data_IF_135720314992
#
_entry.id   IF_135720314992
#
_cell.length_a   1.000
_cell.length_b   1.000
_cell.length_c   1.000
_cell.angle_alpha   90.00
_cell.angle_beta   90.00
_cell.angle_gamma   90.00
#
_symmetry.space_group_name_H-M   'P 1'
#
loop_
_entity.id
_entity.type
_entity.pdbx_description
1 polymer ?
#
# COMPACT_ATOMS: atom_id res chain seq x y z
N UNK A 1 16.88 -63.60 5.30
CA UNK A 1 16.04 -63.66 4.35
C UNK A 1 16.10 -62.24 3.87
N UNK A 2 16.89 -62.06 2.85
CA UNK A 2 17.20 -62.33 1.48
C UNK A 2 16.02 -61.50 0.76
N UNK A 3 15.34 -60.03 -0.04
CA UNK A 3 15.84 -59.99 -0.86
C UNK A 3 16.04 -58.26 -1.16
N UNK A 4 17.01 -57.17 -2.02
CA UNK A 4 18.02 -57.14 -2.89
C UNK A 4 17.04 -56.83 -4.52
N UNK A 5 17.66 -55.81 -5.61
CA UNK A 5 17.56 -55.44 -6.62
C UNK A 5 17.05 -54.05 -6.30
N UNK A 6 17.54 -53.21 -7.48
CA UNK A 6 18.77 -53.01 -7.98
C UNK A 6 19.24 -51.82 -8.19
N UNK A 7 19.84 -50.77 -8.63
CA UNK A 7 20.89 -50.11 -9.34
C UNK A 7 20.18 -49.63 -10.80
N UNK A 8 20.76 -48.83 -11.26
CA UNK A 8 21.82 -47.45 -11.48
C UNK A 8 21.38 -46.45 -12.41
N UNK A 9 21.79 -45.20 -12.46
CA UNK A 9 23.29 -44.91 -13.04
C UNK A 9 23.34 -43.50 -13.28
N UNK A 10 24.94 -43.14 -13.15
CA UNK A 10 25.19 -41.71 -12.85
C UNK A 10 26.15 -41.48 -13.94
N UNK A 11 27.33 -40.55 -14.06
CA UNK A 11 27.20 -38.96 -15.03
C UNK A 11 28.52 -38.90 -15.91
N UNK A 12 28.01 -38.23 -16.77
CA UNK A 12 29.33 -37.37 -17.48
C UNK A 12 29.34 -36.46 -18.19
N UNK A 13 30.03 -35.69 -17.57
CA UNK A 13 31.16 -34.40 -18.27
C UNK A 13 30.70 -34.21 -20.39
N UNK A 14 30.56 -32.57 -20.19
CA UNK A 14 31.64 -31.96 -21.25
C UNK A 14 31.74 -30.29 -21.11
N UNK A 15 33.02 -29.90 -20.76
CA UNK A 15 33.37 -28.63 -20.78
C UNK A 15 33.78 -28.21 -22.58
N UNK A 16 33.54 -27.05 -22.77
CA UNK A 16 34.78 -25.99 -23.52
C UNK A 16 34.40 -25.12 -24.09
N UNK A 17 34.84 -23.71 -24.03
CA UNK A 17 35.40 -22.78 -24.85
C UNK A 17 34.59 -21.03 -24.54
N UNK A 18 35.32 -20.16 -24.22
CA UNK A 18 36.34 -19.21 -24.36
C UNK A 18 35.94 -18.17 -25.33
N UNK A 19 35.99 -16.67 -24.81
CA UNK A 19 36.72 -15.76 -24.72
C UNK A 19 36.51 -15.40 -26.28
N UNK A 20 36.62 -14.11 -25.90
CA UNK A 20 36.91 -12.53 -26.77
C UNK A 20 36.59 -12.19 -28.13
N UNK A 21 36.08 -10.82 -28.01
CA UNK A 21 36.48 -10.37 -29.66
C UNK A 21 35.52 -8.44 -29.72
N UNK A 22 35.76 -7.40 -29.29
CA UNK A 22 35.58 -6.55 -29.96
C UNK A 22 36.51 -5.64 -31.05
N UNK A 23 35.47 -5.55 -32.21
CA UNK A 23 35.56 -4.17 -33.47
C UNK A 23 34.18 -4.12 -33.46
N UNK A 24 33.98 -2.63 -33.34
CA UNK A 24 34.55 -1.46 -33.75
C UNK A 24 34.46 -1.49 -35.81
N UNK A 25 32.87 -0.35 -36.25
CA UNK A 25 33.41 0.83 -37.05
C UNK A 25 32.25 0.47 -38.00
N UNK A 26 31.71 2.44 -37.87
CA UNK A 26 31.00 3.33 -38.88
C UNK A 26 30.10 2.69 -39.33
N UNK A 27 28.85 3.80 -39.58
CA UNK A 27 28.31 4.80 -40.42
C UNK A 27 27.13 5.22 -40.04
N UNK A 28 27.07 6.80 -39.21
CA UNK A 28 26.89 7.99 -40.16
C UNK A 28 25.52 7.81 -40.85
N UNK A 29 24.93 8.69 -40.38
CA UNK A 29 23.57 9.52 -40.97
C UNK A 29 22.92 10.32 -39.95
N UNK A 30 22.97 11.38 -40.73
CA UNK A 30 23.14 13.02 -40.54
C UNK A 30 21.92 13.70 -41.17
N UNK A 31 20.93 14.44 -40.73
CA UNK A 31 19.78 15.47 -41.06
C UNK A 31 18.75 15.67 -39.78
N UNK A 32 19.23 17.09 -39.46
CA UNK A 32 18.43 18.27 -39.65
C UNK A 32 17.47 18.38 -38.81
N UNK A 33 17.54 19.46 -38.22
CA UNK A 33 16.75 19.85 -36.88
C UNK A 33 15.69 20.39 -36.70
N UNK A 34 14.61 20.66 -36.05
CA UNK A 34 14.00 21.83 -35.56
C UNK A 34 14.54 22.60 -34.20
N UNK A 35 14.97 23.54 -33.77
CA UNK A 35 14.96 24.37 -32.90
C UNK A 35 13.37 24.27 -32.22
N UNK A 36 13.33 23.80 -30.76
CA UNK A 36 11.64 24.51 -29.98
C UNK A 36 12.16 25.45 -29.23
N UNK A 37 11.50 26.27 -29.07
CA UNK A 37 11.46 27.82 -28.26
C UNK A 37 11.72 27.39 -26.76
N UNK A 38 12.06 28.74 -25.89
CA UNK A 38 12.13 29.07 -25.05
C UNK A 38 10.78 29.07 -24.32
N UNK A 39 10.23 28.38 -23.49
CA UNK A 39 9.14 28.87 -22.63
C UNK A 39 9.35 28.92 -21.38
N UNK A 40 8.70 30.39 -21.22
CA UNK A 40 8.75 31.14 -20.28
C UNK A 40 8.57 29.70 -18.73
N UNK A 41 9.16 30.33 -18.00
CA UNK A 41 8.97 30.13 -16.50
C UNK A 41 7.74 30.62 -15.83
N UNK A 42 6.58 30.74 -16.21
CA UNK A 42 5.83 31.15 -15.40
C UNK A 42 5.54 30.61 -13.72
N UNK A 43 5.55 32.01 -13.59
CA UNK A 43 6.05 32.13 -11.62
C UNK A 43 4.22 30.91 -11.14
N UNK A 44 4.47 30.14 -10.54
CA UNK A 44 3.11 29.50 -10.17
C UNK A 44 3.20 30.18 -8.75
N UNK A 45 2.57 31.35 -8.80
CA UNK A 45 1.92 32.07 -7.50
C UNK A 45 0.45 31.62 -7.16
N UNK A 46 0.86 30.76 -6.52
CA UNK A 46 -0.90 30.18 -5.75
C UNK A 46 -0.61 28.45 -4.85
N UNK A 47 -1.16 28.76 -4.40
CA UNK A 47 -1.51 27.65 -2.87
C UNK A 47 -0.02 26.69 -2.67
N UNK A 48 -0.13 26.95 -1.39
CA UNK A 48 1.03 26.36 -0.58
C UNK A 48 0.43 24.72 -0.47
N UNK A 49 1.31 24.01 -1.43
CA UNK A 49 1.73 22.22 -1.29
C UNK A 49 2.97 22.31 -0.10
N UNK A 50 1.81 21.98 1.17
CA UNK A 50 2.93 22.16 2.56
C UNK A 50 2.60 20.34 2.10
N UNK A 51 4.28 20.41 2.60
CA UNK A 51 4.85 18.55 1.75
C UNK A 51 5.18 18.12 3.39
N UNK A 52 3.72 16.95 3.27
CA UNK A 52 3.50 16.02 5.26
C UNK A 52 4.27 14.82 4.63
N UNK A 53 5.40 14.49 5.69
CA UNK A 53 5.64 13.55 5.12
C UNK A 53 5.27 12.66 6.27
N UNK A 54 4.66 11.33 6.07
CA UNK A 54 3.70 10.30 7.07
C UNK A 54 5.18 8.93 7.39
N UNK A 55 6.20 9.62 8.27
CA UNK A 55 6.75 8.58 9.02
C UNK A 55 6.30 7.96 9.48
N UNK A 56 6.26 6.22 8.77
CA UNK A 56 6.22 5.26 9.96
C UNK A 56 7.11 4.92 10.68
N UNK A 57 7.18 5.17 12.05
CA UNK A 57 8.16 4.81 12.43
C UNK A 57 8.06 3.58 13.29
N UNK A 58 8.25 2.68 13.07
CA UNK A 58 8.81 1.45 14.19
C UNK A 58 9.42 1.96 15.44
N UNK A 59 8.79 1.96 16.31
CA UNK A 59 9.37 1.95 18.04
C UNK A 59 10.24 2.67 18.81
N UNK A 60 9.86 3.24 19.35
CA UNK A 60 9.78 3.94 20.98
C UNK A 60 10.43 5.30 20.63
N UNK A 61 9.59 6.36 21.22
CA UNK A 61 10.11 8.02 21.12
C UNK A 61 9.18 8.74 21.49
N UNK A 62 9.05 9.42 22.83
CA UNK A 62 7.83 10.29 23.32
C UNK A 62 7.69 11.63 22.91
N UNK A 63 7.16 12.27 22.53
CA UNK A 63 7.08 13.85 22.10
C UNK A 63 6.75 14.64 23.06
N UNK A 64 8.32 14.58 23.37
CA UNK A 64 8.49 16.14 24.26
C UNK A 64 8.84 17.35 23.62
N UNK A 65 7.79 18.32 23.73
CA UNK A 65 7.77 19.52 23.10
C UNK A 65 8.89 20.28 23.82
N UNK A 66 9.65 20.90 22.37
CA UNK A 66 10.74 21.39 23.16
C UNK A 66 10.13 23.14 22.45
N UNK A 67 10.25 23.84 23.68
CA UNK A 67 9.75 25.59 23.86
C UNK A 67 11.26 25.89 22.78
N UNK A 68 11.22 26.20 21.88
CA UNK A 68 12.51 26.99 21.13
C UNK A 68 12.22 28.36 21.49
N UNK A 69 12.94 29.08 22.15
CA UNK A 69 13.43 30.40 22.04
C UNK A 69 14.65 30.68 20.77
N UNK A 70 14.28 31.68 20.56
CA UNK A 70 15.32 32.31 19.50
C UNK A 70 15.37 32.13 18.25
N UNK A 71 14.80 32.57 17.13
CA UNK A 71 15.12 32.99 15.52
C UNK A 71 15.12 31.57 14.50
N UNK A 72 15.09 30.38 15.46
CA UNK A 72 14.73 29.11 15.08
C UNK A 72 13.91 28.70 13.98
N UNK A 73 14.24 28.06 12.65
CA UNK A 73 12.99 27.98 11.41
C UNK A 73 12.03 26.71 12.35
N UNK A 74 10.41 27.26 12.70
CA UNK A 74 9.45 26.73 12.98
C UNK A 74 9.33 25.34 12.51
N UNK A 75 9.89 24.25 13.34
CA UNK A 75 10.04 22.65 13.51
C UNK A 75 8.36 22.59 12.40
N UNK A 76 8.47 22.31 12.03
CA UNK A 76 7.11 21.44 11.26
C UNK A 76 5.97 20.21 12.18
N UNK A 77 5.82 21.17 12.48
CA UNK A 77 4.13 20.50 13.61
C UNK A 77 3.95 18.70 12.56
N UNK A 78 4.34 17.71 13.73
CA UNK A 78 4.05 16.57 12.90
C UNK A 78 3.34 15.12 13.97
N UNK A 79 2.40 14.67 13.87
CA UNK A 79 1.40 13.86 14.35
C UNK A 79 1.84 12.43 13.67
N UNK A 80 1.75 11.35 14.15
CA UNK A 80 1.86 9.92 14.38
C UNK A 80 0.31 9.77 13.96
N UNK A 81 -0.38 9.29 12.63
CA UNK A 81 -1.57 9.05 12.59
C UNK A 81 -1.77 7.40 12.43
N UNK A 82 -0.79 6.60 12.22
CA UNK A 82 -1.35 5.13 12.56
C UNK A 82 0.01 5.01 13.65
N UNK A 83 0.07 4.77 14.50
CA UNK A 83 1.26 3.60 15.06
C UNK A 83 1.02 2.67 15.76
N UNK A 84 2.27 1.85 15.60
CA UNK A 84 1.94 0.04 15.74
C UNK A 84 2.27 0.15 17.14
N UNK A 85 1.45 -1.03 17.29
CA UNK A 85 0.94 -1.61 18.48
C UNK A 85 0.29 -1.19 19.41
N UNK A 86 -0.89 0.36 18.85
CA UNK A 86 -1.32 1.16 19.54
C UNK A 86 -2.92 1.88 18.98
N UNK A 87 -2.94 1.37 17.75
CA UNK A 87 -3.73 2.22 16.82
C UNK A 87 -4.61 0.80 16.69
N UNK A 88 -6.11 1.45 17.56
CA UNK A 88 -7.06 0.32 17.05
C UNK A 88 -7.51 0.12 15.89
N UNK A 89 -7.81 -0.91 14.96
CA UNK A 89 -8.54 -0.98 14.04
C UNK A 89 -9.78 -1.51 14.11
N UNK A 90 -10.68 -1.16 13.84
CA UNK A 90 -12.27 -1.98 13.63
C UNK A 90 -12.86 -2.50 12.17
N UNK A 91 -13.45 -4.02 12.22
CA UNK A 91 -13.58 -4.24 11.15
C UNK A 91 -14.29 -3.12 10.14
N UNK A 92 -14.58 -3.78 9.18
CA UNK A 92 -15.34 -3.03 7.82
C UNK A 92 -16.44 -2.84 8.34
N UNK A 93 -17.03 -4.01 8.60
CA UNK A 93 -18.56 -3.76 9.30
C UNK A 93 -18.74 -3.22 10.99
N UNK A 94 -17.75 -3.06 11.72
CA UNK A 94 -17.82 -2.13 12.80
C UNK A 94 -17.97 -3.31 13.58
N UNK A 95 -18.43 -4.26 13.49
CA UNK A 95 -19.24 -5.56 14.67
C UNK A 95 -18.44 -6.18 14.73
N UNK A 96 -16.93 -6.15 14.46
CA UNK A 96 -15.83 -7.50 14.46
C UNK A 96 -14.89 -7.22 15.59
N UNK A 97 -13.89 -8.35 15.38
CA UNK A 97 -12.76 -8.11 16.37
C UNK A 97 -11.78 -6.35 16.48
N UNK A 98 -12.14 -6.01 17.37
CA UNK A 98 -10.15 -4.82 17.69
C UNK A 98 -9.46 -5.14 17.94
N UNK A 99 -8.16 -5.15 16.52
CA UNK A 99 -7.12 -5.58 17.54
C UNK A 99 -6.24 -3.80 16.92
N UNK A 100 -4.90 -4.08 17.32
CA UNK A 100 -3.98 -3.51 17.50
C UNK A 100 -3.16 -3.82 15.91
N UNK A 101 -2.49 -3.47 14.82
CA UNK A 101 -1.40 -3.52 13.89
C UNK A 101 -0.23 -3.80 14.20
N UNK A 102 0.73 -4.67 14.10
CA UNK A 102 2.13 -4.83 14.21
C UNK A 102 2.97 -3.54 13.75
N UNK A 103 2.53 -3.07 12.36
CA UNK A 103 3.25 -2.17 11.87
C UNK A 103 2.22 -1.45 10.65
N UNK A 104 2.48 -0.77 10.31
CA UNK A 104 1.84 0.20 9.14
C UNK A 104 2.83 0.78 8.08
N UNK A 105 2.26 0.64 6.72
CA UNK A 105 3.36 0.75 5.56
C UNK A 105 2.80 1.22 4.71
N UNK A 106 3.07 1.59 3.32
CA UNK A 106 2.51 1.76 1.92
C UNK A 106 1.18 3.37 2.30
N UNK A 107 1.40 4.54 3.43
CA UNK A 107 0.64 5.52 2.84
C UNK A 107 0.31 6.04 1.79
N UNK A 108 -1.10 6.40 2.14
CA UNK A 108 -1.53 7.34 1.03
C UNK A 108 -2.54 8.01 1.79
N UNK A 109 -2.59 9.43 1.24
CA UNK A 109 -3.56 10.27 1.83
C UNK A 109 -4.63 11.51 1.05
N UNK A 110 -5.81 11.03 0.66
CA UNK A 110 -6.67 11.92 -0.02
C UNK A 110 -7.37 12.75 0.87
N UNK A 111 -8.19 13.49 0.14
CA UNK A 111 -9.57 14.57 0.76
C UNK A 111 -10.79 14.38 -0.48
N UNK A 112 -11.48 14.29 0.74
CA UNK A 112 -12.89 13.50 -0.05
C UNK A 112 -13.95 14.89 0.67
N UNK A 113 -14.82 15.54 -0.39
CA UNK A 113 -15.29 16.70 0.23
C UNK A 113 -14.55 17.18 1.87
N UNK A 114 -15.02 17.19 2.37
CA UNK A 114 -14.43 17.88 4.31
C UNK A 114 -14.07 16.73 4.68
N UNK A 115 -14.30 15.15 4.46
CA UNK A 115 -13.25 14.20 5.35
C UNK A 115 -11.66 14.07 4.72
N UNK A 116 -10.83 13.92 5.13
CA UNK A 116 -9.29 13.63 5.33
C UNK A 116 -9.50 12.09 5.82
N UNK A 117 -9.05 11.65 4.66
CA UNK A 117 -8.55 10.39 4.84
C UNK A 117 -7.35 9.75 4.31
N UNK A 118 -6.81 8.95 5.53
CA UNK A 118 -5.39 8.19 5.87
C UNK A 118 -5.61 7.15 6.11
N UNK A 119 -4.66 6.38 4.41
CA UNK A 119 -5.38 4.69 4.31
C UNK A 119 -3.84 4.56 4.78
N UNK A 120 -3.47 2.97 5.06
CA UNK A 120 -2.37 2.24 4.94
C UNK A 120 -2.19 0.98 4.72
N UNK A 121 -1.28 0.05 4.72
CA UNK A 121 -1.66 -1.07 5.02
C UNK A 121 -1.05 -1.13 6.14
N UNK A 122 -2.15 -2.10 6.82
CA UNK A 122 -2.00 -2.68 8.22
C UNK A 122 -1.36 -3.59 8.44
N UNK A 123 -0.51 -4.22 9.20
CA UNK A 123 0.40 -5.09 9.05
C UNK A 123 0.30 -6.22 10.25
N UNK A 124 0.24 -7.54 10.37
CA UNK A 124 -0.24 -8.26 11.67
C UNK A 124 0.71 -9.90 11.14
N UNK A 125 0.69 -10.30 12.06
CA UNK A 125 1.69 -11.57 11.85
C UNK A 125 0.13 -12.59 11.78
N UNK A 126 0.20 -13.68 11.04
CA UNK A 126 -0.58 -14.47 10.63
C UNK A 126 -0.63 -16.07 11.08
N UNK A 127 -1.16 -15.85 12.16
CA UNK A 127 -1.04 -16.99 13.22
C UNK A 127 -1.88 -18.59 13.04
N UNK A 128 -2.50 -18.92 11.30
CA UNK A 128 -3.59 -19.31 11.47
C UNK A 128 -3.51 -20.84 10.63
N UNK A 129 -2.34 -21.65 10.82
CA UNK A 129 -1.83 -23.29 10.85
C UNK A 129 -0.79 -23.54 11.66
N UNK A 130 -1.00 -24.78 11.16
CA UNK A 130 -0.06 -25.71 12.08
C UNK A 130 1.28 -25.88 11.59
N UNK A 131 1.50 -25.48 10.17
CA UNK A 131 2.67 -25.69 9.07
C UNK A 131 2.84 -24.16 9.39
N UNK A 132 3.47 -23.75 10.73
CA UNK A 132 4.45 -22.51 11.07
C UNK A 132 4.62 -21.71 9.79
N UNK A 133 3.73 -20.59 10.06
CA UNK A 133 3.77 -19.16 9.24
C UNK A 133 4.19 -18.37 10.42
N UNK A 134 5.52 -18.20 10.80
CA UNK A 134 6.65 -17.43 11.63
C UNK A 134 7.02 -16.79 10.49
N UNK A 135 6.75 -15.23 10.62
CA UNK A 135 6.94 -14.36 9.54
C UNK A 135 6.37 -14.04 8.96
N UNK A 136 5.16 -15.08 8.10
CA UNK A 136 4.20 -13.65 7.38
C UNK A 136 3.21 -13.23 7.95
N UNK A 137 3.86 -12.16 7.33
CA UNK A 137 2.97 -10.59 7.42
C UNK A 137 1.67 -10.28 6.69
N UNK A 138 0.58 -10.67 7.18
CA UNK A 138 -0.81 -10.53 6.55
C UNK A 138 -1.00 -8.99 6.60
N UNK A 139 -1.26 -7.94 5.66
CA UNK A 139 -1.64 -6.72 5.20
C UNK A 139 -3.01 -6.61 5.33
N UNK A 140 -3.95 -6.05 6.18
CA UNK A 140 -4.87 -5.68 5.59
C UNK A 140 -5.21 -4.09 5.15
N UNK A 141 -5.84 -3.58 4.46
CA UNK A 141 -6.14 -2.23 4.10
C UNK A 141 -6.87 -1.06 5.26
N UNK A 142 -6.43 -0.54 6.02
CA UNK A 142 -6.85 0.33 6.84
C UNK A 142 -6.99 1.75 6.33
N UNK A 143 -7.69 2.33 6.97
CA UNK A 143 -8.47 3.88 6.67
C UNK A 143 -8.34 4.38 8.55
N UNK A 144 -7.81 5.69 8.43
CA UNK A 144 -8.72 6.49 9.41
C UNK A 144 -8.80 7.82 8.72
N UNK A 145 -10.20 8.22 9.18
CA UNK A 145 -10.87 9.76 8.83
C UNK A 145 -11.22 10.70 10.27
N UNK A 146 -10.48 12.48 9.22
CA UNK A 146 -10.40 13.35 10.04
C UNK A 146 -11.92 14.15 9.52
N UNK A 147 -12.98 14.76 10.22
CA UNK A 147 -13.55 15.68 10.15
C UNK A 147 -12.53 16.71 9.32
N UNK A 148 -12.35 17.47 8.27
CA UNK A 148 -11.29 18.61 7.90
C UNK A 148 -11.94 19.74 8.69
N UNK A 149 -11.76 20.09 9.69
CA UNK A 149 -11.42 21.56 10.19
C UNK A 149 -9.78 21.71 10.17
N UNK A 150 -9.59 23.12 8.94
CA UNK A 150 -8.62 23.53 8.12
C UNK A 150 -7.45 23.51 9.12
N UNK A 151 -7.62 23.44 10.25
CA UNK A 151 -6.79 24.34 11.63
C UNK A 151 -5.72 23.00 12.23
N UNK A 152 -4.64 23.01 11.84
CA UNK A 152 -3.84 22.20 12.55
C UNK A 152 -4.04 21.23 13.75
N UNK A 153 -4.53 22.05 14.91
CA UNK A 153 -4.73 21.83 16.33
C UNK A 153 -6.17 21.01 16.31
N UNK A 154 -7.04 21.35 15.18
CA UNK A 154 -8.13 20.48 15.19
C UNK A 154 -7.91 19.09 15.19
N UNK A 155 -7.10 18.72 13.94
CA UNK A 155 -6.54 17.64 13.24
C UNK A 155 -5.69 16.99 14.51
N UNK A 156 -5.32 17.68 15.09
CA UNK A 156 -4.44 17.13 16.43
C UNK A 156 -5.59 16.14 17.49
N UNK A 157 -6.04 17.73 17.76
CA UNK A 157 -7.26 17.18 18.88
C UNK A 157 -8.21 15.99 18.12
N UNK A 158 -8.41 15.65 17.07
CA UNK A 158 -9.40 14.78 16.65
C UNK A 158 -8.32 13.23 16.82
N UNK A 159 -7.40 13.01 16.26
CA UNK A 159 -6.88 11.59 16.08
C UNK A 159 -6.19 11.49 17.16
N UNK A 160 -6.28 12.50 18.32
CA UNK A 160 -5.69 12.19 19.53
C UNK A 160 -6.71 11.55 20.99
N UNK A 161 -8.08 11.68 20.09
CA UNK A 161 -8.90 11.29 21.25
C UNK A 161 -8.87 9.85 21.49
N UNK A 162 -9.24 9.44 22.61
CA UNK A 162 -8.67 7.55 23.48
C UNK A 162 -9.57 7.14 22.47
N UNK A 163 -10.82 7.46 22.29
CA UNK A 163 -11.76 6.45 21.10
C UNK A 163 -11.40 7.07 19.88
N UNK A 164 -10.81 7.50 19.12
CA UNK A 164 -10.33 7.24 18.30
C UNK A 164 -9.85 6.22 17.31
N UNK A 165 -10.68 5.33 16.06
CA UNK A 165 -10.08 4.55 15.79
C UNK A 165 -10.05 4.68 14.48
N UNK A 166 -8.94 3.90 13.77
CA UNK A 166 -9.21 3.20 12.54
C UNK A 166 -10.13 2.23 11.93
N UNK A 167 -10.04 1.85 10.65
CA UNK A 167 -11.23 0.71 9.91
C UNK A 167 -10.43 0.28 8.96
N UNK A 168 -10.51 -1.37 8.99
CA UNK A 168 -10.27 -1.89 7.61
C UNK A 168 -11.27 -1.79 6.93
N UNK A 169 -10.70 -1.44 5.48
CA UNK A 169 -11.35 -1.00 3.94
C UNK A 169 -10.96 -2.22 3.37
N UNK A 170 -10.49 -3.19 3.57
CA UNK A 170 -10.18 -4.32 2.76
C UNK A 170 -9.68 -5.08 3.58
N UNK A 171 -10.02 -6.43 4.03
CA UNK A 171 -9.34 -7.44 4.68
C UNK A 171 -8.41 -8.31 4.23
N UNK A 172 -7.59 -9.21 4.64
CA UNK A 172 -7.30 -10.29 4.12
C UNK A 172 -8.03 -11.49 4.46
N UNK A 173 -8.42 -12.13 3.43
CA UNK A 173 -9.09 -13.00 3.45
C UNK A 173 -8.40 -14.57 3.97
N UNK A 174 -8.84 -14.64 5.00
CA UNK A 174 -8.43 -16.54 5.71
C UNK A 174 -9.06 -17.39 5.19
N UNK A 175 -8.92 -18.66 4.24
CA UNK A 175 -8.96 -19.59 4.19
C UNK A 175 -8.15 -20.78 4.68
N UNK A 176 -8.68 -21.70 4.40
CA UNK A 176 -7.82 -22.91 5.09
C UNK A 176 -7.03 -23.21 3.86
N UNK A 177 -5.74 -22.79 3.87
CA UNK A 177 -4.71 -23.05 2.81
C UNK A 177 -4.41 -22.11 2.10
N UNK A 178 -5.62 -20.57 2.13
CA UNK A 178 -5.19 -19.82 1.16
C UNK A 178 -5.34 -18.19 1.97
N UNK A 179 -4.27 -17.86 2.02
CA UNK A 179 -3.99 -16.52 2.25
C UNK A 179 -4.35 -15.38 1.21
N UNK A 180 -5.33 -14.30 1.16
CA UNK A 180 -5.11 -13.47 0.71
C UNK A 180 -4.42 -12.21 0.86
N UNK A 181 -3.13 -11.50 0.31
CA UNK A 181 -2.20 -10.57 0.73
C UNK A 181 -2.18 -9.04 -0.02
N UNK A 182 -2.23 -7.93 0.25
CA UNK A 182 -2.73 -7.00 0.04
C UNK A 182 -1.47 -6.15 0.11
N UNK A 183 -1.79 -5.16 -0.67
CA UNK A 183 0.21 -4.08 -0.88
C UNK A 183 -0.46 -3.06 -1.84
N UNK A 184 0.27 -1.95 -1.31
CA UNK A 184 0.54 -0.35 -2.15
C UNK A 184 -0.96 0.03 -2.15
N UNK A 185 -2.10 0.32 -0.95
CA UNK A 185 -2.66 0.92 -1.26
C UNK A 185 -2.40 2.30 -1.80
N UNK A 186 -3.22 3.06 -3.16
CA UNK A 186 -3.16 3.87 -3.88
C UNK A 186 -4.31 4.83 -4.20
N UNK A 187 -4.58 5.63 -3.61
CA UNK A 187 -6.00 6.37 -3.54
C UNK A 187 -5.74 7.33 -4.07
N UNK A 188 -6.79 8.02 -4.76
CA UNK A 188 -7.35 9.28 -5.66
C UNK A 188 -9.20 9.45 -4.98
N UNK A 189 -8.81 11.21 -4.73
CA UNK A 189 -9.79 11.43 -4.80
C UNK A 189 -10.67 13.07 -5.71
N UNK A 190 -11.83 12.80 -5.91
CA UNK A 190 -12.03 13.80 -6.13
C UNK A 190 -14.00 14.20 -6.09
N UNK A 191 -14.09 15.38 -5.92
CA UNK A 191 -15.37 15.82 -4.79
C UNK A 191 -15.68 15.23 -3.84
N UNK A 192 -17.01 14.01 -3.38
CA UNK A 192 -17.10 13.64 -2.36
C UNK A 192 -16.71 12.14 -2.14
N UNK A 193 -15.89 11.74 -3.63
CA UNK A 193 -15.42 10.26 -3.54
C UNK A 193 -13.97 10.22 -3.71
N UNK A 194 -13.89 9.20 -3.32
CA UNK A 194 -12.53 8.51 -3.20
C UNK A 194 -12.58 7.14 -3.66
N UNK A 195 -11.66 6.71 -4.79
CA UNK A 195 -10.97 5.86 -5.57
C UNK A 195 -9.52 5.03 -4.90
N UNK A 196 -9.51 4.11 -4.46
CA UNK A 196 -8.48 2.87 -4.38
C UNK A 196 -8.41 1.81 -4.62
N UNK A 197 -7.25 1.81 -5.08
CA UNK A 197 -6.71 1.18 -5.84
C UNK A 197 -5.53 -0.13 -5.16
N UNK A 198 -5.57 -0.99 -4.73
CA UNK A 198 -5.05 -2.55 -4.08
C UNK A 198 -4.66 -3.33 -5.21
N UNK A 199 -3.22 -3.75 -4.82
CA UNK A 199 -2.57 -4.88 -5.60
C UNK A 199 -2.72 -6.15 -4.39
N UNK A 200 -2.98 -6.86 -5.08
CA UNK A 200 -3.35 -8.22 -4.42
C UNK A 200 -3.21 -10.17 -4.82
N UNK A 201 -2.24 -10.42 -3.81
CA UNK A 201 -2.41 -11.93 -4.22
C UNK A 201 -2.45 -12.98 -3.51
N UNK A 202 -3.07 -14.23 -4.36
CA UNK A 202 -3.82 -15.18 -3.38
C UNK A 202 -2.30 -15.77 -3.19
N UNK A 203 -1.75 -16.42 -2.25
CA UNK A 203 -0.95 -17.34 -1.79
C UNK A 203 -1.68 -18.92 -0.94
N UNK A 204 -1.32 -20.16 -1.22
CA UNK A 204 -1.70 -21.11 -0.90
C UNK A 204 -0.70 -21.99 -0.57
N UNK A 205 -0.89 -22.98 0.58
CA UNK A 205 0.29 -23.49 0.89
C UNK A 205 0.21 -25.04 -0.12
N UNK A 206 1.30 -25.37 -0.47
CA UNK A 206 1.58 -26.41 -1.22
C UNK A 206 2.33 -27.47 -0.23
N UNK A 207 1.66 -28.04 0.21
CA UNK A 207 2.00 -29.42 0.82
C UNK A 207 3.19 -30.42 0.76
N UNK A 208 3.33 -30.75 -1.69
CA UNK A 208 3.68 -31.75 -1.45
C UNK A 208 5.49 -30.64 -1.59
N UNK A 209 5.55 -29.16 -1.32
CA UNK A 209 7.10 -28.70 -1.34
C UNK A 209 7.06 -28.09 -0.14
N UNK A 210 6.31 -28.41 0.53
CA UNK A 210 6.57 -28.20 1.95
C UNK A 210 6.42 -26.09 2.44
N UNK A 211 5.86 -25.56 1.26
CA UNK A 211 6.17 -24.24 1.29
C UNK A 211 4.52 -23.58 0.72
N UNK A 212 4.59 -21.78 0.91
CA UNK A 212 3.94 -21.42 0.42
C UNK A 212 3.74 -20.48 -1.20
N UNK A 213 3.25 -20.74 -2.28
CA UNK A 213 3.37 -20.19 -3.17
C UNK A 213 2.33 -19.20 -3.57
N UNK A 214 2.45 -17.99 -4.31
CA UNK A 214 1.66 -17.35 -5.65
C UNK A 214 0.74 -18.15 -6.50
N UNK A 215 -0.83 -18.19 -5.94
CA UNK A 215 -1.47 -18.60 -7.36
C UNK A 215 -2.48 -17.75 -7.87
N UNK A 216 -2.10 -16.67 -7.82
CA UNK A 216 -2.85 -15.65 -8.75
C UNK A 216 -2.23 -14.27 -8.04
N UNK A 217 -2.80 -13.08 -8.64
CA UNK A 217 -2.89 -11.63 -8.82
C UNK A 217 -3.79 -11.23 -9.40
N UNK A 218 -4.18 -10.19 -8.35
CA UNK A 218 -5.77 -9.40 -8.46
C UNK A 218 -4.92 -7.75 -8.49
N UNK A 219 -6.00 -6.75 -9.34
CA UNK A 219 -5.70 -5.34 -9.06
C UNK A 219 -7.42 -5.13 -8.64
N UNK A 220 -7.69 -4.43 -7.80
CA UNK A 220 -9.07 -4.17 -7.29
C UNK A 220 -9.54 -2.87 -7.12
N UNK A 221 -10.36 -2.61 -7.43
CA UNK A 221 -11.07 -0.86 -6.74
C UNK A 221 -12.07 -0.77 -6.09
N UNK A 222 -11.84 0.10 -4.97
CA UNK A 222 -12.75 0.22 -3.89
C UNK A 222 -13.07 1.54 -4.03
N UNK A 223 -14.54 2.17 -4.27
CA UNK A 223 -15.03 3.10 -4.08
C UNK A 223 -15.41 3.43 -2.62
N UNK A 224 -15.09 4.95 -2.23
CA UNK A 224 -15.82 5.57 -1.12
C UNK A 224 -16.20 6.56 -1.16
N UNK A 225 -17.44 6.94 -0.51
CA UNK A 225 -18.21 8.26 -0.69
C UNK A 225 -18.24 8.75 1.05
N UNK A 226 -17.80 9.70 0.87
CA UNK A 226 -17.95 10.85 1.86
C UNK A 226 -19.17 11.01 2.02
N UNK A 227 -19.51 10.74 3.48
CA UNK A 227 -20.69 10.91 3.94
C UNK A 227 -21.02 12.47 4.86
N UNK A 228 -22.21 13.13 5.15
CA UNK A 228 -22.44 14.22 5.70
C UNK A 228 -22.51 13.69 7.10
N UNK A 229 -22.20 13.09 7.56
CA UNK A 229 -22.43 12.62 9.51
C UNK A 229 -22.47 13.69 10.34
N UNK A 230 -23.39 13.84 10.28
CA UNK A 230 -24.58 14.24 11.83
C UNK A 230 -24.02 13.72 13.36
N UNK A 231 -24.04 12.63 13.12
CA UNK A 231 -23.94 11.58 14.70
C UNK A 231 -22.68 11.36 15.27
N UNK A 232 -21.35 11.88 14.64
CA UNK A 232 -20.19 12.50 15.66
C UNK A 232 -19.35 10.71 15.72
N UNK A 233 -19.89 9.59 14.90
CA UNK A 233 -19.20 8.35 15.06
C UNK A 233 -18.40 8.45 13.64
N UNK A 234 -16.95 8.38 13.99
CA UNK A 234 -15.76 8.68 12.88
C UNK A 234 -15.78 7.14 11.60
N UNK A 235 -16.84 6.16 12.33
CA UNK A 235 -16.92 5.28 11.16
C UNK A 235 -17.81 5.24 10.29
N UNK A 236 -18.47 6.09 10.24
CA UNK A 236 -19.62 6.64 9.33
C UNK A 236 -19.43 7.62 8.34
N UNK A 237 -17.52 8.31 8.65
CA UNK A 237 -17.23 9.30 7.62
C UNK A 237 -17.41 8.71 6.02
N UNK A 238 -16.56 8.05 5.79
CA UNK A 238 -16.61 7.43 4.60
C UNK A 238 -17.29 5.93 4.40
N UNK A 239 -18.18 5.49 3.52
CA UNK A 239 -18.75 4.79 3.04
C UNK A 239 -18.11 4.01 1.99
N UNK A 240 -17.58 2.57 2.20
CA UNK A 240 -16.82 1.74 1.22
C UNK A 240 -17.97 0.89 0.59
N UNK A 241 -17.89 0.98 -1.22
CA UNK A 241 -18.04 -0.08 -1.77
C UNK A 241 -17.48 -1.29 -1.72
N UNK A 242 -17.89 -2.63 -2.03
CA UNK A 242 -17.43 -3.60 -2.26
C UNK A 242 -16.38 -3.44 -3.38
N UNK A 243 -15.19 -4.45 -3.37
CA UNK A 243 -13.98 -4.49 -3.75
C UNK A 243 -14.52 -4.94 -5.82
N UNK A 244 -13.93 -4.26 -6.38
CA UNK A 244 -14.25 -4.79 -7.98
C UNK A 244 -12.75 -5.38 -8.43
N UNK A 245 -12.55 -6.21 -8.80
CA UNK A 245 -11.32 -6.80 -9.45
C UNK A 245 -11.51 -6.28 -10.67
N UNK A 246 -10.30 -5.64 -11.24
CA UNK A 246 -10.16 -4.84 -12.80
C UNK A 246 -9.83 -5.59 -13.37
N UNK A 247 -9.36 -6.74 -13.36
CA UNK A 247 -8.73 -8.33 -13.94
C UNK A 247 -9.78 -8.72 -15.42
N UNK A 248 -10.95 -8.46 -14.76
CA UNK A 248 -11.70 -8.33 -16.01
C UNK A 248 -11.61 -7.37 -17.29
N UNK A 249 -11.12 -5.94 -16.87
CA UNK A 249 -11.22 -5.11 -18.16
C UNK A 249 -10.24 -5.04 -18.82
N UNK A 250 -8.79 -6.53 -18.33
CA UNK A 250 -7.49 -6.66 -18.92
C UNK A 250 -7.64 -7.65 -19.85
N UNK A 251 -7.35 -7.74 -20.96
CA UNK A 251 -7.45 -8.32 -22.45
C UNK A 251 -6.65 -9.83 -21.89
N UNK A 252 -7.39 -11.25 -21.97
CA UNK A 252 -6.68 -12.27 -21.82
C UNK A 252 -5.19 -12.50 -22.50
N UNK A 253 -4.95 -12.09 -23.72
CA UNK A 253 -3.68 -11.97 -24.28
C UNK A 253 -2.88 -11.30 -23.66
N UNK A 254 -3.44 -10.23 -22.99
CA UNK A 254 -2.29 -9.54 -21.80
C UNK A 254 -2.18 -10.00 -20.62
N UNK A 255 -2.93 -10.52 -20.00
CA UNK A 255 -3.08 -11.05 -18.59
C UNK A 255 -1.92 -12.44 -18.73
N UNK A 256 -1.97 -13.12 -19.99
CA UNK A 256 -1.02 -14.19 -20.36
C UNK A 256 0.38 -14.02 -20.19
N UNK A 257 0.92 -12.55 -20.32
CA UNK A 257 2.00 -12.06 -20.56
C UNK A 257 2.77 -11.27 -19.45
N UNK A 258 1.72 -11.04 -18.17
CA UNK A 258 2.22 -10.54 -16.95
C UNK A 258 1.95 -11.20 -15.86
N UNK A 259 3.20 -11.08 -15.40
CA UNK A 259 3.53 -11.85 -14.11
C UNK A 259 3.06 -11.21 -13.03
N UNK A 260 2.55 -9.64 -13.16
CA UNK A 260 2.06 -8.82 -11.60
C UNK A 260 1.41 -7.77 -12.54
N UNK A 261 0.43 -7.24 -11.97
CA UNK A 261 0.52 -5.64 -11.68
C UNK A 261 0.00 -5.16 -10.18
N UNK A 262 1.11 -4.22 -9.83
CA UNK A 262 0.90 -3.57 -8.83
C UNK A 262 1.10 -2.44 -8.81
N UNK A 263 0.04 -1.54 -7.73
CA UNK A 263 -0.08 -0.35 -7.32
C UNK A 263 1.27 0.11 -6.75
N UNK A 264 1.68 1.50 -7.00
CA UNK A 264 2.87 2.03 -6.46
C UNK A 264 2.65 2.23 -4.93
N UNK A 265 1.61 2.70 -4.21
CA UNK A 265 1.23 3.12 -3.12
C UNK A 265 1.51 4.53 -3.70
N UNK A 266 0.83 5.38 -2.06
CA UNK A 266 0.58 6.82 -1.87
C UNK A 266 -0.80 7.33 -2.58
N UNK A 267 -0.53 8.30 -3.50
CA UNK A 267 -1.96 9.08 -3.81
C UNK A 267 -1.49 9.19 -5.34
N UNK A 268 -2.73 9.10 -6.21
CA UNK A 268 -2.90 9.20 -7.61
C UNK A 268 -3.42 10.47 -7.79
N UNK A 269 -3.48 10.71 -9.09
CA UNK A 269 -3.84 12.36 -9.23
C UNK A 269 -4.83 11.91 -10.41
N UNK A 270 -5.97 12.91 -10.31
CA UNK A 270 -7.10 13.45 -11.49
C UNK A 270 -6.59 14.45 -12.82
N UNK A 271 -6.79 13.98 -13.34
CA UNK A 271 -6.36 14.72 -14.96
C UNK A 271 -7.69 15.57 -14.97
N UNK A 272 -7.14 17.29 -15.53
CA UNK A 272 -8.55 17.84 -16.10
C UNK A 272 -8.52 17.61 -17.82
#
# INVERSE_FOLDING_TARGET
MLSRVAAEKAPRTHNRRRVTGSSGRRREGRESGHQRPNMSRHVFASAALLLFFVTVCCGSGGAHAVKSKSGAVQLAQEIDFFVPNKTQVLSRHGTGETGVKEAFASPSLVRAGEVMVAIAEGLFEYNGHENNLFGIWSPDIVAGYIKAAEKWPSIVAEITKVDWRAHTVLGSRHGDNRLRVLHRPTAVARDSKVFLLVGGDTVGYDSGDGMWKKNGWDIQLVEGVATQSTDGVQSTLINWAEPKSLLQQIPNHTKDQLRDFVTAGGSGIVMQ
#
